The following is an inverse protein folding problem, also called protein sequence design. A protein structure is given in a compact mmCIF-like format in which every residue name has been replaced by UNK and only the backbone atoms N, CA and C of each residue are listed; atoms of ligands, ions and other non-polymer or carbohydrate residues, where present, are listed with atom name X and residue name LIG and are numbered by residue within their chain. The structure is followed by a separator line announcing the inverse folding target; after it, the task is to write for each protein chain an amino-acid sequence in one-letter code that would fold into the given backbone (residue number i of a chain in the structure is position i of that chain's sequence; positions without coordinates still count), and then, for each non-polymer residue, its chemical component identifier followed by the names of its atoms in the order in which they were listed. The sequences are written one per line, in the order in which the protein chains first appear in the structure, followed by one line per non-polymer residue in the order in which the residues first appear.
data_IF_225131371360
#
_entry.id   IF_225131371360
#
_cell.length_a   1.000
_cell.length_b   1.000
_cell.length_c   1.000
_cell.angle_alpha   90.00
_cell.angle_beta   90.00
_cell.angle_gamma   90.00
#
_symmetry.space_group_name_H-M   'P 1'
#
loop_
_entity.id
_entity.type
_entity.pdbx_description
1 polymer ?
#
# COMPACT_ATOMS: atom_id res chain seq x y z
N UNK A 1 -15.87 -26.80 -0.11
CA UNK A 1 -16.78 -25.97 -0.80
C UNK A 1 -17.90 -25.02 -0.39
N UNK A 2 -18.60 -25.25 0.99
CA UNK A 2 -19.60 -24.25 1.65
C UNK A 2 -18.34 -23.48 2.40
N UNK A 3 -17.73 -23.13 2.54
CA UNK A 3 -16.81 -21.94 2.70
C UNK A 3 -17.08 -20.83 1.38
N UNK A 4 -16.31 -21.58 0.46
CA UNK A 4 -16.18 -20.60 -1.14
C UNK A 4 -17.45 -20.11 -1.54
N UNK A 5 -18.97 -20.90 -0.93
CA UNK A 5 -20.18 -20.37 -1.57
C UNK A 5 -20.58 -19.78 -0.27
N UNK A 6 -20.05 -19.15 0.43
CA UNK A 6 -20.54 -18.61 1.43
C UNK A 6 -19.48 -17.05 1.01
N UNK A 7 -18.11 -17.24 0.76
CA UNK A 7 -17.49 -16.33 0.63
C UNK A 7 -18.06 -15.91 -0.88
N UNK A 8 -18.31 -16.15 -1.77
CA UNK A 8 -19.08 -16.02 -3.62
C UNK A 8 -20.16 -15.40 -3.25
N UNK A 9 -20.81 -16.39 -2.49
CA UNK A 9 -22.39 -15.43 -2.28
C UNK A 9 -22.92 -14.29 -1.81
N UNK A 10 -21.66 -13.21 -1.29
CA UNK A 10 -21.88 -12.39 -0.72
C UNK A 10 -22.50 -11.28 -1.79
N UNK A 11 -22.41 -11.78 -3.02
CA UNK A 11 -22.67 -10.95 -4.13
C UNK A 11 -23.71 -11.83 -5.32
N UNK A 12 -24.49 -11.88 -5.27
CA UNK A 12 -25.43 -12.88 -6.09
C UNK A 12 -25.56 -11.97 -7.50
N UNK A 13 -26.22 -12.29 -8.74
CA UNK A 13 -26.18 -12.03 -9.94
C UNK A 13 -27.12 -12.96 -10.42
N UNK A 14 -27.85 -11.52 -11.33
CA UNK A 14 -29.20 -12.22 -11.83
C UNK A 14 -29.15 -11.92 -13.50
N UNK A 15 -29.77 -12.79 -14.33
CA UNK A 15 -29.81 -12.44 -15.41
C UNK A 15 -28.40 -12.74 -16.83
N UNK A 16 -28.13 -12.47 -17.59
CA UNK A 16 -27.48 -12.82 -18.25
C UNK A 16 -27.05 -14.35 -19.18
N UNK A 17 -26.11 -14.51 -19.83
CA UNK A 17 -25.93 -16.09 -20.39
C UNK A 17 -25.51 -17.08 -19.06
N UNK A 18 -25.53 -18.68 -19.01
CA UNK A 18 -25.12 -19.39 -18.02
C UNK A 18 -23.50 -18.48 -17.96
N UNK A 19 -22.61 -18.84 -19.01
CA UNK A 19 -21.13 -18.31 -19.66
C UNK A 19 -20.85 -17.16 -18.85
N UNK A 20 -21.42 -15.96 -18.77
CA UNK A 20 -21.00 -14.86 -17.94
C UNK A 20 -21.51 -14.84 -16.84
N UNK A 21 -22.55 -15.66 -15.82
CA UNK A 21 -22.17 -16.14 -14.59
C UNK A 21 -21.24 -17.14 -14.10
N UNK A 22 -20.90 -17.98 -14.92
CA UNK A 22 -19.66 -18.58 -14.66
C UNK A 22 -18.54 -17.28 -14.72
N UNK A 23 -18.41 -16.85 -15.52
CA UNK A 23 -16.94 -15.71 -15.01
C UNK A 23 -16.98 -14.59 -14.68
N UNK A 24 -18.25 -14.55 -14.42
CA UNK A 24 -18.17 -13.50 -12.96
C UNK A 24 -17.83 -13.89 -11.35
N UNK A 25 -18.20 -15.00 -11.47
CA UNK A 25 -18.11 -15.92 -10.09
C UNK A 25 -16.66 -16.51 -10.36
N UNK A 26 -16.10 -16.80 -11.14
CA UNK A 26 -14.65 -17.13 -11.48
C UNK A 26 -13.70 -15.54 -11.45
N UNK A 27 -14.08 -14.56 -11.71
CA UNK A 27 -13.31 -13.50 -11.59
C UNK A 27 -13.63 -12.88 -9.99
N UNK A 28 -14.54 -13.05 -9.05
CA UNK A 28 -14.90 -12.48 -8.07
C UNK A 28 -14.01 -14.09 -7.50
N UNK A 29 -14.11 -14.59 -7.72
CA UNK A 29 -12.39 -16.17 -7.06
C UNK A 29 -11.61 -15.43 -6.99
N UNK A 30 -11.56 -15.10 -7.89
CA UNK A 30 -9.42 -14.78 -8.31
C UNK A 30 -9.36 -13.32 -7.40
N UNK A 31 -10.36 -12.52 -7.39
CA UNK A 31 -10.62 -10.88 -6.38
C UNK A 31 -9.77 -11.47 -4.71
N UNK A 32 -10.50 -12.89 -4.40
CA UNK A 32 -10.35 -13.26 -3.20
C UNK A 32 -8.87 -14.24 -3.06
N UNK A 33 -8.36 -14.70 -3.86
CA UNK A 33 -7.54 -15.21 -3.59
C UNK A 33 -6.04 -15.57 -3.61
N UNK A 34 -6.09 -14.16 -4.19
CA UNK A 34 -4.73 -13.70 -3.99
C UNK A 34 -4.09 -13.38 -2.21
N UNK A 35 -4.50 -13.32 -1.26
CA UNK A 35 -4.37 -13.02 -0.41
C UNK A 35 -5.00 -13.90 0.73
N UNK A 36 -3.69 -14.86 1.00
CA UNK A 36 -4.03 -15.88 1.61
C UNK A 36 -3.67 -15.83 3.35
N UNK A 37 -4.21 -16.36 4.18
CA UNK A 37 -4.39 -16.72 5.42
C UNK A 37 -3.11 -17.37 5.52
N UNK A 38 -1.77 -17.12 6.83
CA UNK A 38 -1.15 -17.30 6.84
C UNK A 38 -0.57 -17.76 8.66
N UNK A 39 -1.57 -17.35 9.14
CA UNK A 39 -1.89 -17.59 10.68
C UNK A 39 -2.25 -19.06 11.40
N UNK A 40 -1.51 -20.09 11.87
CA UNK A 40 -2.33 -20.80 12.30
C UNK A 40 -3.65 -20.81 13.35
N UNK A 41 -4.10 -21.75 13.39
CA UNK A 41 -5.55 -21.76 14.16
C UNK A 41 -5.64 -21.43 15.22
N UNK A 42 -4.47 -21.42 16.49
CA UNK A 42 -4.66 -20.51 17.58
C UNK A 42 -3.83 -19.11 17.15
N UNK A 43 -3.51 -18.49 16.16
CA UNK A 43 -3.35 -17.39 15.66
C UNK A 43 -1.71 -17.18 15.91
N UNK A 44 -0.78 -18.39 16.18
CA UNK A 44 0.25 -18.04 15.73
C UNK A 44 0.93 -17.59 14.16
N UNK A 45 1.67 -16.72 14.07
CA UNK A 45 2.02 -16.77 12.50
C UNK A 45 3.75 -16.24 12.71
N UNK A 46 4.18 -16.87 11.37
CA UNK A 46 6.14 -16.46 11.45
C UNK A 46 5.98 -14.63 10.75
N UNK A 47 6.68 -13.99 11.43
CA UNK A 47 7.26 -12.82 11.32
C UNK A 47 8.95 -12.91 10.54
N UNK A 48 8.61 -11.73 9.44
CA UNK A 48 10.28 -11.83 9.06
C UNK A 48 10.82 -10.54 9.08
N UNK A 49 9.97 -9.54 9.70
CA UNK A 49 10.12 -8.30 9.26
C UNK A 49 11.69 -7.81 10.03
N UNK A 50 12.14 -8.79 10.59
CA UNK A 50 13.30 -8.40 11.40
C UNK A 50 14.46 -9.25 10.85
N UNK A 51 15.93 -8.84 11.22
CA UNK A 51 16.87 -10.05 10.62
C UNK A 51 16.73 -11.43 11.00
N UNK A 52 15.96 -11.71 12.25
CA UNK A 52 16.02 -13.22 12.48
C UNK A 52 14.59 -13.80 12.32
N UNK A 53 14.05 -14.76 11.70
CA UNK A 53 12.15 -14.96 11.49
C UNK A 53 11.77 -15.42 13.58
N UNK A 54 10.70 -14.72 13.79
CA UNK A 54 10.34 -14.72 15.01
C UNK A 54 8.72 -15.44 14.94
N UNK A 55 8.44 -16.34 15.88
CA UNK A 55 6.86 -16.83 15.46
C UNK A 55 6.34 -15.92 16.83
N UNK A 56 5.08 -15.28 16.31
CA UNK A 56 4.36 -14.08 16.70
C UNK A 56 2.67 -14.58 16.82
N UNK A 57 2.19 -14.09 17.90
CA UNK A 57 0.70 -14.51 17.97
C UNK A 57 -0.36 -13.24 17.87
N UNK A 58 -1.32 -13.51 17.08
CA UNK A 58 -2.60 -12.53 17.12
C UNK A 58 -3.15 -12.52 18.73
N UNK A 59 -3.49 -11.32 19.13
CA UNK A 59 -4.17 -11.08 20.50
C UNK A 59 -5.54 -12.26 20.47
N UNK A 60 -6.03 -12.86 21.33
CA UNK A 60 -6.78 -13.68 21.49
C UNK A 60 -8.06 -13.38 22.09
N UNK A 61 -9.86 -13.43 21.73
CA UNK A 61 -10.18 -13.05 21.99
C UNK A 61 -10.36 -13.78 23.54
N UNK A 62 -11.79 -13.46 24.48
CA UNK A 62 -11.96 -13.82 25.55
C UNK A 62 -12.50 -16.05 25.47
N UNK A 63 -13.04 -16.33 24.65
CA UNK A 63 -13.07 -17.34 23.75
C UNK A 63 -11.75 -18.26 23.36
N UNK A 64 -10.51 -17.87 23.52
CA UNK A 64 -9.19 -18.18 23.02
C UNK A 64 -9.34 -17.99 21.30
N UNK A 65 -10.20 -17.57 20.42
CA UNK A 65 -10.01 -17.49 19.25
C UNK A 65 -9.13 -16.13 18.77
N UNK A 66 -8.14 -16.37 17.60
CA UNK A 66 -7.56 -15.04 17.36
C UNK A 66 -8.97 -13.85 16.84
N UNK A 67 -8.38 -12.59 17.30
CA UNK A 67 -9.15 -11.46 16.80
C UNK A 67 -9.53 -11.53 15.48
N UNK A 68 -8.53 -12.04 14.50
CA UNK A 68 -8.24 -11.33 12.36
C UNK A 68 -7.56 -12.58 12.37
N UNK A 69 -7.54 -12.49 11.16
CA UNK A 69 -6.33 -13.46 10.64
C UNK A 69 -5.04 -12.70 9.80
N UNK A 70 -3.95 -13.29 9.88
CA UNK A 70 -2.97 -12.47 9.60
C UNK A 70 -2.86 -13.29 7.96
N UNK A 71 -2.51 -12.30 7.17
CA UNK A 71 -2.86 -12.39 5.94
C UNK A 71 -0.89 -12.54 4.91
N UNK A 72 -0.80 -12.96 4.09
CA UNK A 72 0.02 -12.67 3.29
C UNK A 72 -0.07 -12.35 1.86
N UNK A 73 -0.24 -11.48 1.11
CA UNK A 73 -0.12 -10.39 0.18
C UNK A 73 0.65 -9.69 -0.37
N UNK A 74 0.70 -10.24 -2.00
CA UNK A 74 2.25 -10.13 -2.56
C UNK A 74 2.13 -8.44 -2.85
N UNK A 75 1.18 -7.59 -3.23
CA UNK A 75 1.10 -5.96 -3.08
C UNK A 75 -0.21 -5.50 -3.04
N UNK A 76 -0.09 -4.07 -3.03
CA UNK A 76 -1.29 -3.72 -2.51
C UNK A 76 -1.05 -2.48 -3.99
N UNK A 77 -0.34 -2.58 -4.33
CA UNK A 77 0.11 -1.56 -5.65
C UNK A 77 -1.08 -1.86 -6.99
N UNK A 78 -2.00 -1.08 -7.30
CA UNK A 78 -3.32 -1.10 -8.23
C UNK A 78 -4.30 -1.98 -7.34
N UNK A 79 -4.27 -2.10 -6.21
CA UNK A 79 -5.27 -2.25 -5.21
C UNK A 79 -6.41 -1.18 -5.67
N UNK A 80 -6.41 -0.33 -5.22
CA UNK A 80 -6.87 0.90 -5.41
C UNK A 80 -7.98 0.80 -6.68
N UNK A 81 -7.63 0.88 -7.75
CA UNK A 81 -8.39 0.82 -9.25
C UNK A 81 -9.71 0.34 -8.99
N UNK A 82 -10.07 -0.64 -8.41
CA UNK A 82 -11.03 -1.89 -8.32
C UNK A 82 -10.96 -2.59 -7.05
N UNK A 83 -9.82 -3.43 -6.72
CA UNK A 83 -10.03 -4.34 -5.14
C UNK A 83 -10.56 -3.68 -3.94
N UNK A 84 -9.78 -2.67 -3.45
CA UNK A 84 -10.28 -1.73 -2.18
C UNK A 84 -11.67 -1.47 -2.48
N UNK A 85 -12.40 -1.08 -4.12
CA UNK A 85 -13.86 -0.68 -3.64
C UNK A 85 -14.81 -1.99 -3.03
N UNK A 86 -14.31 -3.89 -4.11
CA UNK A 86 -15.02 -4.50 -4.20
C UNK A 86 -14.91 -4.90 -2.14
N UNK A 87 -13.64 -4.85 -2.03
CA UNK A 87 -13.97 -5.26 -0.44
C UNK A 87 -14.37 -4.34 0.36
N UNK A 88 -14.46 -2.98 0.29
CA UNK A 88 -15.20 -2.15 1.07
C UNK A 88 -16.71 -2.23 1.38
N UNK A 89 -17.15 -3.15 -0.11
CA UNK A 89 -18.18 -3.14 0.02
C UNK A 89 -19.16 -4.59 -0.03
N UNK A 90 -18.16 -5.63 -0.22
CA UNK A 90 -19.10 -6.56 0.04
C UNK A 90 -18.12 -7.71 1.35
N UNK A 91 -16.60 -7.25 1.67
CA UNK A 91 -15.80 -7.99 2.45
C UNK A 91 -15.06 -7.11 4.01
N UNK A 92 -16.11 -6.50 4.34
CA UNK A 92 -15.16 -5.20 4.89
C UNK A 92 -14.63 -5.83 6.28
N UNK A 93 -14.68 -6.49 6.84
CA UNK A 93 -14.14 -7.84 7.57
C UNK A 93 -12.58 -8.39 7.28
N UNK A 94 -12.69 -8.61 5.67
CA UNK A 94 -11.44 -8.97 5.32
C UNK A 94 -10.59 -7.41 5.04
N UNK A 95 -11.06 -6.22 5.10
CA UNK A 95 -10.15 -5.36 4.99
C UNK A 95 -9.43 -4.82 6.33
N UNK A 96 -10.81 -5.11 7.29
CA UNK A 96 -10.01 -5.08 8.57
C UNK A 96 -9.01 -6.16 8.83
N UNK A 97 -8.72 -7.14 8.89
CA UNK A 97 -7.51 -8.41 8.97
C UNK A 97 -6.66 -7.56 7.83
N UNK A 98 -6.43 -7.13 6.70
CA UNK A 98 -5.69 -6.81 6.41
C UNK A 98 -4.81 -5.39 6.67
N UNK A 99 -5.32 -4.22 7.39
CA UNK A 99 -5.16 -3.38 8.17
C UNK A 99 -4.34 -3.81 9.49
N UNK A 100 -4.87 -4.81 10.00
CA UNK A 100 -4.59 -5.27 11.49
C UNK A 100 -3.04 -5.83 10.93
N UNK A 101 -3.28 -6.95 10.04
CA UNK A 101 -1.56 -7.85 9.14
C UNK A 101 -0.77 -6.63 9.31
N UNK A 102 -1.06 -5.69 8.61
CA UNK A 102 -0.02 -4.45 8.35
C UNK A 102 0.58 -3.73 9.56
N UNK A 103 -0.41 -3.33 10.64
CA UNK A 103 0.20 -3.11 11.98
C UNK A 103 0.48 -3.80 12.74
N UNK A 104 0.66 -5.38 12.32
CA UNK A 104 1.41 -6.36 13.64
C UNK A 104 2.94 -6.15 12.02
N UNK A 105 3.13 -6.29 11.29
CA UNK A 105 4.24 -5.87 10.57
C UNK A 105 5.06 -4.24 11.32
N UNK A 106 3.92 -3.07 11.44
CA UNK A 106 4.16 -1.82 12.27
C UNK A 106 5.07 -2.29 13.28
N UNK A 107 4.28 -2.86 14.08
CA UNK A 107 4.46 -2.96 15.49
C UNK A 107 6.10 -3.61 15.56
N UNK A 108 6.26 -4.61 14.65
CA UNK A 108 6.92 -5.99 14.92
C UNK A 108 8.49 -5.17 14.51
N UNK A 109 8.50 -4.27 13.04
CA UNK A 109 9.86 -3.95 12.26
C UNK A 109 9.70 -2.85 11.65
N UNK A 110 8.78 -1.68 12.56
CA UNK A 110 8.83 -0.46 12.54
C UNK A 110 8.12 -0.10 10.96
N UNK A 111 7.55 -0.78 9.90
CA UNK A 111 7.67 -0.03 8.64
C UNK A 111 6.00 -0.54 8.59
N UNK A 112 4.97 0.41 7.96
CA UNK A 112 3.57 -0.30 7.35
C UNK A 112 4.65 -0.90 6.13
N UNK A 113 4.03 -2.19 5.57
CA UNK A 113 4.53 -3.10 4.30
C UNK A 113 4.17 -2.02 3.09
N UNK A 114 5.30 -2.22 1.94
CA UNK A 114 3.95 -2.01 0.75
C UNK A 114 3.65 -3.19 -0.12
N UNK A 115 4.20 -4.19 0.32
CA UNK A 115 3.88 -5.79 0.13
C UNK A 115 4.24 -7.22 0.56
N UNK A 116 3.64 -7.21 1.77
CA UNK A 116 4.54 -7.92 2.90
C UNK A 116 4.09 -9.66 2.35
N UNK A 117 5.02 -10.15 1.68
CA UNK A 117 5.57 -11.45 0.83
C UNK A 117 6.36 -12.67 2.09
N UNK A 118 5.85 -13.21 2.50
CA UNK A 118 6.49 -14.32 3.20
C UNK A 118 6.85 -14.03 4.58
N UNK A 119 6.34 -12.51 4.96
CA UNK A 119 5.41 -12.16 6.23
C UNK A 119 7.32 -10.81 6.62
N UNK A 120 7.54 -10.39 5.49
CA UNK A 120 8.94 -9.43 5.56
C UNK A 120 8.30 -8.18 4.54
N UNK A 121 9.14 -7.11 4.26
CA UNK A 121 8.58 -6.35 3.78
C UNK A 121 9.12 -6.15 2.06
N UNK A 122 9.77 -7.13 1.45
CA UNK A 122 10.58 -7.30 0.34
C UNK A 122 10.79 -6.40 -0.30
N UNK A 123 10.56 -4.99 -0.17
CA UNK A 123 11.06 -3.58 -0.59
C UNK A 123 11.04 -3.62 -2.43
N UNK A 124 10.30 -4.82 -2.67
CA UNK A 124 10.30 -4.38 -4.40
C UNK A 124 9.20 -3.28 -4.33
N UNK A 125 9.76 -2.74 -5.79
CA UNK A 125 9.01 -1.62 -6.62
C UNK A 125 9.11 -0.06 -5.63
N UNK A 126 8.13 0.87 -5.93
CA UNK A 126 8.05 1.97 -5.19
C UNK A 126 6.88 2.48 -4.40
N UNK A 127 6.81 3.97 -4.17
CA UNK A 127 5.90 3.89 -3.15
C UNK A 127 5.72 3.58 -1.58
N UNK A 128 4.52 3.79 -1.56
CA UNK A 128 3.46 2.86 -0.37
C UNK A 128 2.11 3.05 -0.60
N UNK A 129 1.37 1.97 -1.25
CA UNK A 129 0.33 1.59 -1.85
C UNK A 129 -0.63 1.44 -0.62
N UNK A 130 -0.21 0.96 0.54
CA UNK A 130 -1.04 0.46 1.61
C UNK A 130 -1.73 1.99 2.19
N UNK A 131 -1.17 2.61 1.72
CA UNK A 131 -1.83 4.40 2.24
C UNK A 131 -3.29 4.89 1.54
N UNK A 132 -3.31 4.02 0.42
CA UNK A 132 -4.70 4.53 -0.37
C UNK A 132 -5.90 3.02 0.36
N UNK A 133 -5.37 1.76 0.47
CA UNK A 133 -6.26 1.17 1.10
C UNK A 133 -6.76 1.30 2.68
N UNK A 134 -5.45 1.88 3.29
CA UNK A 134 -5.75 2.75 4.93
C UNK A 134 -7.26 3.85 4.68
N UNK A 135 -6.42 4.41 3.68
CA UNK A 135 -7.48 5.88 3.74
C UNK A 135 -8.81 5.12 2.84
N UNK A 136 -8.70 4.38 1.88
CA UNK A 136 -10.22 3.87 1.57
C UNK A 136 -10.87 3.15 2.91
N UNK A 137 -10.18 2.44 3.68
CA UNK A 137 -10.78 1.54 4.64
C UNK A 137 -11.36 2.66 5.85
N UNK A 138 -10.81 3.82 6.22
CA UNK A 138 -10.57 4.57 7.39
C UNK A 138 -12.32 5.75 7.02
N UNK A 139 -12.03 5.65 6.00
CA UNK A 139 -13.07 6.84 4.78
C UNK A 139 -14.44 6.30 5.07
N UNK A 140 -14.05 4.88 4.51
CA UNK A 140 -15.44 4.23 4.52
C UNK A 140 -16.38 3.47 5.34
N UNK A 141 -15.66 3.92 6.96
CA UNK A 141 -15.95 3.60 8.20
C UNK A 141 -15.79 1.82 8.64
N UNK A 142 -14.49 1.22 7.95
CA UNK A 142 -13.84 0.31 8.46
C UNK A 142 -13.01 0.50 9.50
N UNK A 143 -13.02 0.56 10.49
CA UNK A 143 -12.18 0.85 11.55
C UNK A 143 -12.06 -0.08 12.58
N UNK A 144 -11.71 -1.81 12.38
CA UNK A 144 -11.95 -2.93 13.44
C UNK A 144 -10.21 -2.97 13.51
N UNK A 145 -9.85 -1.54 13.51
CA UNK A 145 -8.01 -1.79 13.77
C UNK A 145 -7.69 0.09 14.72
N UNK A 146 -6.74 -0.09 14.92
CA UNK A 146 -5.98 0.90 15.63
C UNK A 146 -5.78 2.11 14.88
N UNK A 147 -6.67 3.32 14.34
CA UNK A 147 -6.34 3.83 13.32
C UNK A 147 -5.56 4.86 13.63
N UNK A 148 -4.61 4.88 14.54
CA UNK A 148 -3.89 6.05 15.72
C UNK A 148 -2.71 5.70 14.91
N UNK A 149 -2.49 4.54 15.17
CA UNK A 149 -1.09 3.64 14.83
C UNK A 149 -0.84 3.55 13.75
N UNK A 150 -2.03 3.48 12.76
CA UNK A 150 -2.17 3.12 11.22
C UNK A 150 -1.47 4.65 11.04
N UNK A 151 -2.03 5.87 11.33
CA UNK A 151 -2.06 6.85 10.29
C UNK A 151 -0.56 7.77 10.70
N UNK A 152 0.41 7.02 12.54
CA UNK A 152 1.50 6.99 12.77
C UNK A 152 2.27 6.18 11.37
N UNK A 153 2.35 5.19 11.81
CA UNK A 153 2.90 4.04 10.66
C UNK A 153 2.68 5.01 8.81
N UNK A 154 2.07 5.44 8.44
CA UNK A 154 1.79 5.65 6.83
C UNK A 154 2.43 7.20 6.88
N UNK A 155 2.36 7.96 8.01
CA UNK A 155 2.87 9.59 7.81
C UNK A 155 4.25 8.91 8.22
N UNK A 156 4.93 8.06 9.27
CA UNK A 156 6.30 7.42 9.12
C UNK A 156 6.79 7.60 7.68
N UNK A 157 5.98 6.42 6.63
CA UNK A 157 6.26 5.93 5.25
C UNK A 157 6.64 7.04 4.64
N UNK A 158 6.07 8.13 5.17
CA UNK A 158 5.90 9.35 3.73
C UNK A 158 7.18 10.75 3.76
N UNK A 159 8.46 10.07 5.19
CA UNK A 159 9.10 10.76 4.84
C UNK A 159 10.60 9.67 4.80
N UNK A 160 11.90 10.45 5.05
CA UNK A 160 12.85 9.65 4.64
C UNK A 160 12.56 8.70 5.60
N UNK A 161 13.26 7.81 5.36
CA UNK A 161 13.62 6.34 6.55
C UNK A 161 12.09 5.52 6.46
N UNK A 162 11.58 5.96 5.88
CA UNK A 162 10.06 5.09 5.95
C UNK A 162 10.00 4.44 4.16
N UNK A 163 8.89 3.58 4.31
CA UNK A 163 8.78 2.41 3.10
C UNK A 163 9.28 3.17 1.75
N UNK A 164 8.59 4.43 1.31
CA UNK A 164 8.84 5.40 0.34
C UNK A 164 10.15 5.54 0.23
N UNK A 165 10.92 5.32 1.00
CA UNK A 165 12.90 5.82 0.73
C UNK A 165 13.34 4.64 0.56
N UNK A 166 13.03 3.32 0.59
CA UNK A 166 13.06 2.32 -0.12
C UNK A 166 12.79 1.80 -1.48
N UNK A 167 12.97 1.57 -2.60
CA UNK A 167 12.97 1.42 -3.88
C UNK A 167 13.64 0.66 -5.11
N UNK A 168 13.70 -0.37 -5.51
CA UNK A 168 14.14 -1.16 -6.19
C UNK A 168 13.76 -2.41 -6.41
N UNK A 169 14.62 -3.66 -6.26
CA UNK A 169 14.32 -5.13 -6.48
C UNK A 169 14.39 -5.80 -5.08
N UNK A 170 13.71 -6.54 -4.68
CA UNK A 170 12.78 -7.40 -3.86
C UNK A 170 14.66 -7.51 -2.64
N UNK A 171 14.09 -7.57 -1.34
CA UNK A 171 15.67 -7.39 -0.38
C UNK A 171 15.87 -6.65 -0.39
N UNK A 172 16.21 -5.49 -1.55
CA UNK A 172 16.88 -4.40 -1.32
C UNK A 172 17.41 -3.59 0.35
N UNK A 173 17.47 -3.26 1.05
CA UNK A 173 17.62 -2.49 2.21
C UNK A 173 18.27 -1.23 2.09
N UNK A 174 18.53 -0.52 1.00
CA UNK A 174 19.06 0.51 0.55
C UNK A 174 17.85 1.47 1.01
N UNK A 175 17.94 2.34 2.00
CA UNK A 175 16.79 2.98 2.34
C UNK A 175 16.94 4.84 1.63
N UNK A 176 17.65 4.76 0.91
CA UNK A 176 17.84 5.97 0.33
C UNK A 176 17.54 5.88 -1.38
N UNK A 177 17.16 4.98 -2.21
CA UNK A 177 16.92 4.56 -3.18
C UNK A 177 15.39 5.45 -3.86
N UNK A 178 14.60 5.60 -2.78
CA UNK A 178 13.07 6.01 -2.98
C UNK A 178 13.31 7.46 -3.09
N UNK A 179 14.23 8.33 -2.77
CA UNK A 179 14.24 9.74 -3.10
C UNK A 179 13.65 10.86 -2.53
N UNK A 180 13.12 10.28 -1.51
CA UNK A 180 12.73 11.37 -0.58
C UNK A 180 12.92 12.81 -0.54
N UNK A 181 14.53 12.41 0.05
CA UNK A 181 14.98 13.87 0.22
C UNK A 181 14.49 14.95 -0.77
N UNK A 182 14.53 14.57 -2.25
CA UNK A 182 14.74 15.02 -3.17
C UNK A 182 13.00 14.94 -3.14
N UNK A 183 11.88 14.17 -3.29
CA UNK A 183 10.67 14.51 -3.33
C UNK A 183 10.50 15.71 -2.49
N UNK A 184 10.62 15.67 -1.26
CA UNK A 184 10.33 17.05 -0.27
C UNK A 184 11.16 18.26 -0.61
N UNK A 185 12.29 18.40 -1.06
CA UNK A 185 13.05 19.90 -0.87
C UNK A 185 12.81 19.85 -2.91
N UNK A 186 12.83 19.43 -4.02
CA UNK A 186 12.77 19.78 -5.17
C UNK A 186 11.34 19.38 -6.07
N UNK A 187 10.24 18.94 -4.78
CA UNK A 187 9.30 18.68 -5.28
C UNK A 187 9.24 17.27 -6.28
N UNK A 188 9.96 16.94 -6.88
CA UNK A 188 10.02 16.02 -7.44
C UNK A 188 11.13 14.81 -7.37
N UNK A 189 11.07 13.71 -7.50
CA UNK A 189 12.38 12.75 -7.74
C UNK A 189 13.10 12.97 -9.04
N UNK A 190 14.09 13.30 -9.09
CA UNK A 190 14.63 13.31 -10.16
C UNK A 190 15.83 11.95 -10.72
N UNK A 191 15.57 11.88 -11.64
CA UNK A 191 16.61 10.66 -12.54
C UNK A 191 17.79 11.39 -12.20
N UNK A 192 18.82 10.47 -12.99
CA UNK A 192 20.18 10.12 -12.93
C UNK A 192 20.83 10.45 -11.87
N UNK A 193 20.87 10.43 -10.29
CA UNK A 193 20.67 10.57 -9.40
C UNK A 193 22.28 9.64 -8.92
N UNK A 194 23.19 9.84 -8.29
CA UNK A 194 24.22 9.42 -8.10
C UNK A 194 24.18 8.19 -6.96
N UNK A 195 24.86 7.20 -7.16
CA UNK A 195 24.72 6.33 -6.00
C UNK A 195 23.31 5.75 -5.67
N UNK A 196 22.65 5.59 -6.57
CA UNK A 196 21.56 4.59 -6.15
C UNK A 196 21.50 3.56 -6.81
N UNK A 197 21.22 2.38 -5.61
CA UNK A 197 21.49 1.38 -5.70
C UNK A 197 19.97 0.40 -5.84
N UNK A 198 20.00 -0.16 -7.14
CA UNK A 198 18.03 -1.10 -7.17
C UNK A 198 17.78 -0.35 -8.88
N UNK A 199 16.73 -1.11 -9.19
CA UNK A 199 16.15 -1.26 -10.58
C UNK A 199 15.36 0.03 -11.05
N UNK A 200 15.06 0.59 -9.81
CA UNK A 200 13.94 1.71 -9.75
C UNK A 200 14.35 3.20 -9.53
N UNK A 201 15.07 3.35 -10.76
CA UNK A 201 15.82 4.94 -10.46
C UNK A 201 14.78 5.55 -11.01
N UNK A 202 13.52 5.43 -11.62
CA UNK A 202 12.61 6.42 -12.38
C UNK A 202 11.65 7.33 -11.30
N UNK A 203 12.40 8.95 -11.62
CA UNK A 203 12.28 9.23 -10.56
C UNK A 203 10.78 10.01 -11.35
N UNK A 204 10.54 10.52 -12.45
CA UNK A 204 9.24 10.43 -12.73
C UNK A 204 7.94 9.46 -12.19
N UNK A 205 7.93 8.02 -12.10
CA UNK A 205 7.10 7.47 -11.93
C UNK A 205 6.95 7.29 -10.05
N UNK A 206 8.20 7.55 -9.80
CA UNK A 206 8.11 8.03 -8.30
C UNK A 206 7.56 9.49 -7.73
N UNK A 207 7.72 10.22 -8.47
CA UNK A 207 7.14 11.62 -8.33
C UNK A 207 5.45 11.33 -8.13
N UNK A 208 4.60 10.84 -9.53
CA UNK A 208 3.35 10.30 -9.88
C UNK A 208 3.05 9.56 -8.56
N UNK A 209 3.57 8.86 -8.28
CA UNK A 209 3.06 7.45 -6.88
C UNK A 209 3.01 8.18 -5.54
N UNK A 210 4.14 9.11 -5.15
CA UNK A 210 4.04 9.67 -4.22
C UNK A 210 3.03 11.07 -3.91
N UNK A 211 2.63 11.44 -5.24
CA UNK A 211 1.74 12.77 -5.27
C UNK A 211 0.63 11.99 -4.83
N UNK A 212 0.17 11.11 -5.46
CA UNK A 212 -1.20 10.38 -5.44
C UNK A 212 -1.45 9.71 -3.99
N UNK A 213 -0.73 9.22 -3.20
CA UNK A 213 0.03 8.76 -1.92
C UNK A 213 -0.06 9.74 -0.74
N UNK A 214 0.60 11.00 -0.98
CA UNK A 214 0.24 12.00 -0.22
C UNK A 214 -1.45 13.13 -0.26
N UNK A 215 -1.94 12.16 -1.71
CA UNK A 215 -3.54 12.94 -1.77
C UNK A 215 -4.15 12.14 -0.62
N UNK A 216 -3.93 10.81 -0.83
CA UNK A 216 -4.61 9.59 0.03
C UNK A 216 -4.32 10.09 1.17
N UNK A 217 -3.00 10.43 2.46
CA UNK A 217 -2.75 10.49 3.33
C UNK A 217 -3.28 11.90 3.44
N UNK A 218 -3.59 12.65 3.12
CA UNK A 218 -4.04 14.38 3.12
C UNK A 218 -5.56 14.09 3.68
N UNK A 219 -5.97 12.68 2.95
CA UNK A 219 -7.95 12.63 2.90
C UNK A 219 -7.94 12.26 4.23
N UNK A 220 -6.93 10.86 4.44
CA UNK A 220 -7.29 10.42 5.68
C UNK A 220 -6.92 11.67 6.96
N UNK A 221 -5.93 12.12 6.90
CA UNK A 221 -5.60 13.00 7.99
C UNK A 221 -6.67 13.99 8.05
N UNK A 222 -7.74 15.25 7.28
CA UNK A 222 -8.78 15.76 7.05
C UNK A 222 -9.76 14.70 7.69
N UNK A 223 -9.90 13.73 7.36
CA UNK A 223 -10.75 12.72 7.85
C UNK A 223 -10.93 12.17 9.80
N UNK A 224 -9.43 12.31 10.03
CA UNK A 224 -8.91 12.12 11.33
C UNK A 224 -9.19 13.87 12.32
N UNK A 225 -9.06 14.73 11.56
CA UNK A 225 -9.49 15.96 11.84
C UNK A 225 -7.87 16.56 12.17
N UNK A 226 -6.72 16.36 11.56
CA UNK A 226 -5.54 16.43 11.73
C UNK A 226 -5.17 17.18 10.58
N UNK A 227 -5.60 18.44 11.18
CA UNK A 227 -5.75 19.94 10.15
C UNK A 227 -3.94 20.55 9.00
N UNK A 228 -2.69 20.12 10.01
CA UNK A 228 -1.80 20.43 9.73
C UNK A 228 -1.10 19.60 8.43
N UNK A 229 -1.28 18.25 9.13
CA UNK A 229 -0.81 17.21 8.23
C UNK A 229 -1.38 16.90 6.78
N UNK A 230 -3.16 17.57 7.02
CA UNK A 230 -3.95 17.87 5.56
C UNK A 230 -3.49 18.75 4.78
N UNK A 231 -2.96 19.75 5.09
CA UNK A 231 -2.71 20.83 4.50
C UNK A 231 -1.10 21.04 4.15
N UNK A 232 0.01 19.92 4.38
CA UNK A 232 0.97 19.39 4.34
C UNK A 232 1.01 18.32 3.14
N UNK A 233 0.26 17.21 3.30
CA UNK A 233 0.07 16.34 2.40
C UNK A 233 -0.92 16.50 1.22
N UNK A 234 -1.46 17.40 1.11
CA UNK A 234 -2.58 18.21 0.16
C UNK A 234 -1.30 18.94 -0.57
N UNK A 235 -0.98 19.52 -0.09
CA UNK A 235 0.22 20.92 -0.71
C UNK A 235 1.13 19.97 -1.38
N UNK A 236 1.58 18.93 -1.32
CA UNK A 236 2.70 17.55 -1.64
C UNK A 236 2.12 16.59 -3.21
N UNK A 237 0.38 16.52 -2.38
CA UNK A 237 0.15 15.97 -3.58
C UNK A 237 0.41 16.41 -4.78
N UNK A 238 0.60 17.90 -5.11
CA UNK A 238 0.90 18.76 -6.61
C UNK A 238 1.76 18.67 -7.12
N UNK A 239 2.66 17.95 -6.77
CA UNK A 239 4.12 17.71 -7.10
C UNK A 239 4.47 17.13 -7.93
N UNK A 240 3.42 16.64 -8.91
CA UNK A 240 3.06 15.82 -10.02
C UNK A 240 3.08 16.70 -11.19
N UNK A 241 2.79 17.95 -11.01
CA UNK A 241 2.80 19.37 -11.75
C UNK A 241 3.97 19.70 -12.00
N UNK A 242 5.34 19.43 -11.29
CA UNK A 242 6.53 19.58 -11.36
C UNK A 242 7.04 19.17 -12.69
N UNK A 243 6.68 17.65 -12.89
CA UNK A 243 6.97 17.19 -14.00
C UNK A 243 6.09 17.11 -15.62
N UNK A 244 5.21 18.03 -15.29
CA UNK A 244 4.25 18.09 -16.77
C UNK A 244 4.98 19.43 -17.62
N UNK A 245 6.15 19.08 -18.56
CA UNK A 245 6.07 19.61 -19.69
C UNK A 245 5.24 20.25 -20.79
N UNK A 246 4.68 21.20 -20.40
CA UNK A 246 3.74 21.84 -21.55
C UNK A 246 4.33 21.32 -23.29
N UNK A 247 5.55 22.03 -23.26
CA UNK A 247 6.67 21.62 -24.91
C UNK A 247 6.16 20.11 -25.62
N UNK A 248 5.77 18.73 -24.63
CA UNK A 248 6.03 17.97 -25.35
C UNK A 248 4.32 17.27 -25.00
N UNK A 249 3.83 17.74 -23.89
CA UNK A 249 2.23 17.59 -23.63
C UNK A 249 2.26 16.04 -22.51
N UNK A 250 3.50 15.59 -22.26
CA UNK A 250 3.75 14.55 -20.97
C UNK A 250 3.97 15.00 -19.97
N UNK A 251 4.18 13.51 -18.97
CA UNK A 251 5.06 13.42 -17.50
C UNK A 251 5.97 13.51 -18.10
N UNK A 252 7.25 14.31 -18.31
CA UNK A 252 8.58 14.17 -18.30
C UNK A 252 9.73 14.24 -17.30
N UNK A 253 10.88 13.14 -17.46
CA UNK A 253 11.47 13.20 -16.36
C UNK A 253 12.24 14.22 -16.05
N UNK A 254 12.93 14.81 -15.29
CA UNK A 254 13.94 16.16 -15.07
C UNK A 254 15.20 15.42 -14.14
N UNK A 255 16.41 15.83 -14.38
CA UNK A 255 17.44 15.67 -13.82
C UNK A 255 17.78 16.42 -12.31
N UNK A 256 19.09 16.04 -11.87
CA UNK A 256 18.90 16.64 -10.00
C UNK A 256 19.58 18.17 -10.35
N UNK A 257 19.75 18.93 -11.76
CA UNK A 257 19.70 20.05 -12.19
C UNK A 257 18.69 21.11 -12.24
N UNK A 258 17.37 20.60 -12.71
CA UNK A 258 16.20 20.86 -12.80
C UNK A 258 15.41 20.98 -14.23
N UNK A 259 16.52 20.39 -14.97
CA UNK A 259 16.64 20.35 -16.26
C UNK A 259 15.76 19.34 -16.79
N UNK A 260 15.28 19.72 -17.66
CA UNK A 260 14.24 18.02 -18.89
C UNK A 260 15.12 16.88 -19.18
N UNK A 261 15.07 16.34 -19.12
CA UNK A 261 16.09 14.76 -20.02
C UNK A 261 15.66 14.75 -20.87
N UNK A 262 16.81 14.95 -21.72
CA UNK A 262 16.71 15.05 -23.52
C UNK A 262 16.68 13.27 -23.90
N UNK A 263 15.79 13.45 -24.71
CA UNK A 263 15.73 12.08 -25.44
C UNK A 263 14.60 11.24 -24.92
N UNK A 264 13.37 12.07 -24.52
CA UNK A 264 12.13 11.72 -23.63
C UNK A 264 11.75 11.11 -25.52
N UNK A 265 11.02 10.04 -25.51
CA UNK A 265 10.37 9.14 -26.54
C UNK A 265 8.66 8.65 -25.84
#
# INVERSE_FOLDING_TARGET
FDEWNTWLGKIEVEGGSREQQIKFYTDLWHALLGRRVVSDVDGCYLDQTSDFPRICRIPLSASGKPLYNHHNFDAWWGSHWSLDILWSMAYPHLMDDFCNTMLDMYRNGGLIPRGPSGGNYTYVMIGDPAVSFFATAYNKGIRNYDADLAYEGLRKNAFPGGIRDHAGYEHSKDAHSGGMEYYIKMGYVPDGRANVVGMHTTGASMTLEYAYQDWCLAQMAKAMGKQADYELFFERSKNYKNLWNKASGFMQPKGTDGEWLPDFD
#
